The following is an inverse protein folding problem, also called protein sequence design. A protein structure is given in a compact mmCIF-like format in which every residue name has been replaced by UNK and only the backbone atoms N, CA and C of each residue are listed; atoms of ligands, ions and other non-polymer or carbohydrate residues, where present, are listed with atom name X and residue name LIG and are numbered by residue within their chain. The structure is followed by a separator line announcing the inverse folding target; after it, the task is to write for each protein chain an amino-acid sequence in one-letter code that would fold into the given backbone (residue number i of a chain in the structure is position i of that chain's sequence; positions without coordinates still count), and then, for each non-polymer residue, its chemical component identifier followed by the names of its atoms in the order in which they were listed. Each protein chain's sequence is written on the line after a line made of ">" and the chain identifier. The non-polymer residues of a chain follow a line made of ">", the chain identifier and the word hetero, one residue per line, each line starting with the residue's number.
data_IF_713411730454
#
_entry.id   IF_713411730454
#
_cell.length_a   1.000
_cell.length_b   1.000
_cell.length_c   1.000
_cell.angle_alpha   90.00
_cell.angle_beta   90.00
_cell.angle_gamma   90.00
#
_symmetry.space_group_name_H-M   'P 1'
#
loop_
_entity.id
_entity.type
_entity.pdbx_description
1 polymer ?
#
# COMPACT_ATOMS: atom_id res chain seq x y z
N UNK A 1 13.97 -19.30 15.34
CA UNK A 1 13.45 -18.85 13.79
C UNK A 1 13.47 -17.20 14.15
N UNK A 2 14.28 -16.27 14.10
CA UNK A 2 14.94 -14.89 14.37
C UNK A 2 13.69 -14.40 12.94
N UNK A 3 12.96 -13.32 13.62
CA UNK A 3 11.63 -12.34 13.43
C UNK A 3 13.42 -11.30 13.17
N UNK A 4 13.82 -11.19 12.05
CA UNK A 4 14.70 -10.18 11.56
C UNK A 4 13.11 -8.86 11.92
N UNK A 5 13.18 -7.97 12.40
CA UNK A 5 12.73 -6.95 12.03
C UNK A 5 13.30 -5.95 11.02
N UNK A 6 13.54 -6.77 10.01
CA UNK A 6 13.40 -5.64 8.98
C UNK A 6 12.85 -4.41 9.25
N UNK A 7 13.74 -3.11 9.65
CA UNK A 7 13.64 -1.73 9.44
C UNK A 7 14.29 -1.49 8.00
N UNK A 8 13.50 -1.13 6.83
CA UNK A 8 14.14 -0.17 5.97
C UNK A 8 13.69 0.88 6.06
N UNK A 9 14.44 1.43 6.47
CA UNK A 9 14.59 2.96 6.49
C UNK A 9 14.93 3.91 5.08
N UNK A 10 14.28 3.17 4.23
CA UNK A 10 14.77 3.64 3.28
C UNK A 10 13.37 3.24 2.41
N UNK A 11 13.48 3.30 0.40
CA UNK A 11 12.30 3.22 -0.10
C UNK A 11 12.57 1.50 -0.32
N UNK A 12 11.35 0.58 -0.58
CA UNK A 12 11.41 -0.75 -0.87
C UNK A 12 10.73 -1.37 -1.75
N UNK A 13 11.07 -1.93 -2.56
CA UNK A 13 10.40 -2.66 -4.11
C UNK A 13 9.87 -3.82 -3.60
N UNK A 14 8.62 -4.56 -3.70
CA UNK A 14 8.22 -5.81 -3.91
C UNK A 14 8.33 -5.81 -5.50
N UNK A 15 8.74 -7.16 -5.76
CA UNK A 15 8.61 -7.59 -7.00
C UNK A 15 8.51 -8.85 -6.92
N UNK A 16 8.26 -9.76 -6.11
CA UNK A 16 8.23 -10.84 -5.90
C UNK A 16 6.92 -10.67 -4.82
N UNK A 17 5.83 -11.68 -4.73
CA UNK A 17 4.66 -11.76 -4.01
C UNK A 17 5.15 -12.22 -2.49
N UNK A 18 4.29 -11.73 -1.52
CA UNK A 18 4.83 -12.13 -0.03
C UNK A 18 3.93 -10.85 0.81
N UNK A 19 4.55 -11.42 2.39
CA UNK A 19 3.80 -10.73 3.35
C UNK A 19 5.06 -10.19 3.91
N UNK A 20 4.70 -8.66 3.66
CA UNK A 20 5.71 -7.71 4.32
C UNK A 20 5.21 -6.86 6.02
N UNK A 21 5.43 -7.75 6.81
CA UNK A 21 5.45 -7.76 8.24
C UNK A 21 6.57 -6.32 8.92
N UNK A 22 7.44 -5.72 8.45
CA UNK A 22 8.11 -4.39 8.73
C UNK A 22 8.06 -3.37 8.92
N UNK A 23 8.71 -2.78 9.45
CA UNK A 23 8.87 -0.80 9.32
C UNK A 23 9.24 -0.61 8.07
N UNK A 24 8.97 0.24 6.74
CA UNK A 24 9.38 1.19 5.94
C UNK A 24 9.04 2.50 6.17
N UNK A 25 10.31 3.14 6.77
CA UNK A 25 10.62 4.21 7.10
C UNK A 25 10.49 5.23 5.67
N UNK A 26 10.70 4.78 4.26
CA UNK A 26 10.10 5.24 3.17
C UNK A 26 9.46 4.99 2.08
N UNK A 27 9.66 4.91 1.14
CA UNK A 27 8.12 4.48 -0.09
C UNK A 27 8.39 3.22 -0.35
N UNK A 28 7.02 2.38 -0.30
CA UNK A 28 6.66 1.08 -0.73
C UNK A 28 6.22 1.36 -2.15
N UNK A 29 7.16 0.84 -2.65
CA UNK A 29 6.61 -0.15 -4.45
C UNK A 29 6.07 -1.74 -4.68
N UNK A 30 5.01 -1.73 -4.84
CA UNK A 30 4.59 -2.81 -5.50
C UNK A 30 4.44 -3.20 -6.79
N UNK A 31 5.43 -4.27 -7.60
CA UNK A 31 5.74 -4.06 -8.55
C UNK A 31 3.82 -4.70 -9.48
N UNK A 32 3.90 -4.83 -10.79
CA UNK A 32 2.96 -4.79 -11.50
C UNK A 32 2.68 -6.46 -11.47
N UNK A 33 1.36 -7.00 -10.94
CA UNK A 33 1.29 -8.27 -11.22
C UNK A 33 1.86 -9.15 -9.81
N UNK A 34 2.30 -7.98 -8.78
CA UNK A 34 2.28 -8.85 -8.01
C UNK A 34 1.48 -8.95 -6.61
N UNK A 35 1.66 -9.83 -5.96
CA UNK A 35 0.51 -9.86 -5.26
C UNK A 35 1.41 -9.78 -3.31
N UNK A 36 1.40 -8.58 -2.75
CA UNK A 36 1.77 -8.11 -1.48
C UNK A 36 1.09 -7.70 -0.48
N UNK A 37 1.40 -8.14 0.99
CA UNK A 37 0.35 -8.14 2.13
C UNK A 37 1.51 -7.02 3.13
N UNK A 38 0.80 -6.17 3.22
CA UNK A 38 1.62 -4.98 4.46
C UNK A 38 0.62 -5.22 5.70
N UNK A 39 1.28 -5.78 6.54
CA UNK A 39 0.99 -6.37 7.66
C UNK A 39 1.67 -5.22 8.61
N UNK A 40 2.75 -4.58 8.11
CA UNK A 40 3.72 -3.79 8.92
C UNK A 40 3.06 -1.96 8.98
N UNK A 41 3.72 -1.30 8.88
CA UNK A 41 4.03 0.23 9.03
C UNK A 41 4.83 0.89 8.33
N UNK A 42 4.03 1.99 6.93
CA UNK A 42 4.76 2.23 6.06
C UNK A 42 5.22 3.81 6.52
N UNK A 43 6.00 4.47 6.37
CA UNK A 43 6.41 5.98 7.31
C UNK A 43 6.15 7.22 6.28
N UNK A 44 5.98 6.72 4.87
CA UNK A 44 5.94 7.49 3.71
C UNK A 44 4.64 7.03 2.41
N UNK A 45 4.81 6.92 1.20
CA UNK A 45 4.30 6.62 0.14
C UNK A 45 4.06 5.08 -0.21
N UNK A 46 2.58 4.89 -0.24
CA UNK A 46 2.73 3.23 -0.99
C UNK A 46 2.21 3.62 -2.21
N UNK A 47 3.11 2.57 -2.95
CA UNK A 47 2.80 2.78 -4.69
C UNK A 47 2.29 1.69 -5.58
N UNK A 48 1.28 1.48 -5.47
CA UNK A 48 0.94 -0.08 -6.23
C UNK A 48 1.26 0.18 -8.07
N UNK A 49 1.71 -0.64 -8.40
CA UNK A 49 1.73 -0.81 -10.16
C UNK A 49 0.82 -1.31 -10.27
N UNK A 50 0.26 -1.32 -11.70
CA UNK A 50 -1.36 -1.65 -12.00
C UNK A 50 -1.35 -3.03 -12.54
N UNK A 51 -2.28 -3.71 -11.81
CA UNK A 51 -2.69 -5.29 -11.68
C UNK A 51 -1.67 -6.07 -10.88
N UNK A 52 -1.46 -4.89 -10.03
CA UNK A 52 -0.74 -5.61 -8.51
C UNK A 52 -1.91 -5.98 -7.75
N UNK A 53 -2.24 -6.76 -6.52
CA UNK A 53 -3.35 -6.96 -5.78
C UNK A 53 -1.96 -6.37 -4.20
N UNK A 54 -2.47 -5.37 -3.12
CA UNK A 54 -2.07 -5.59 -1.90
C UNK A 54 -3.39 -5.27 -1.28
N UNK A 55 -2.57 -6.06 0.17
CA UNK A 55 -3.62 -6.15 1.03
C UNK A 55 -2.85 -5.04 2.57
N UNK A 56 -3.55 -3.79 2.76
CA UNK A 56 -2.63 -3.13 3.74
C UNK A 56 -3.54 -3.31 5.12
N UNK A 57 -3.28 -3.86 6.08
CA UNK A 57 -3.67 -4.64 7.42
C UNK A 57 -2.84 -3.74 8.13
N UNK A 58 -1.45 -2.92 7.84
CA UNK A 58 -1.22 -1.88 8.98
C UNK A 58 -1.20 -0.66 8.64
N UNK A 59 -0.30 0.81 9.18
CA UNK A 59 -0.70 1.66 8.61
C UNK A 59 0.35 2.75 7.69
N UNK A 60 -0.38 3.04 7.40
CA UNK A 60 0.38 3.84 5.95
C UNK A 60 0.45 5.68 6.30
N UNK A 61 1.26 6.31 6.61
CA UNK A 61 1.33 7.79 6.73
C UNK A 61 1.68 8.65 5.82
N UNK A 62 2.14 8.08 4.18
CA UNK A 62 1.93 9.16 3.17
C UNK A 62 0.68 8.84 2.05
N UNK A 63 0.41 8.83 0.96
CA UNK A 63 0.00 9.06 -0.11
C UNK A 63 -0.20 7.48 -0.56
N UNK A 64 -1.81 6.51 -0.81
CA UNK A 64 -1.53 5.34 -1.01
C UNK A 64 -2.14 5.78 -2.71
N UNK A 65 -0.98 5.22 -4.01
CA UNK A 65 -1.43 5.28 -5.30
C UNK A 65 -1.51 4.13 -5.85
N UNK A 66 -2.52 4.35 -6.41
CA UNK A 66 -3.33 2.88 -7.14
C UNK A 66 -2.85 2.67 -8.68
N UNK A 67 -2.26 1.95 -9.57
CA UNK A 67 -2.64 1.96 -10.48
C UNK A 67 -3.67 1.27 -11.65
N UNK A 68 -3.91 1.86 -12.50
CA UNK A 68 -5.23 0.79 -12.85
C UNK A 68 -5.13 -0.65 -13.35
N UNK A 69 -6.19 -1.05 -12.80
CA UNK A 69 -6.63 -2.87 -12.50
C UNK A 69 -6.11 -3.15 -11.03
N UNK A 70 -5.16 -2.79 -10.79
CA UNK A 70 -4.37 -2.93 -9.50
C UNK A 70 -5.80 -2.89 -8.22
N UNK A 71 -5.71 -4.34 -7.49
CA UNK A 71 -6.45 -3.61 -6.47
C UNK A 71 -5.86 -3.83 -4.96
N UNK A 72 -6.56 -2.48 -4.39
CA UNK A 72 -5.79 -2.14 -3.04
C UNK A 72 -6.86 -2.70 -2.00
N UNK A 73 -7.02 -3.90 -0.56
CA UNK A 73 -7.71 -3.61 0.53
C UNK A 73 -7.22 -3.07 1.31
N UNK A 74 -7.71 -1.80 1.95
CA UNK A 74 -7.73 -1.18 2.89
C UNK A 74 -8.14 -1.90 4.20
N UNK A 75 -7.64 -2.60 4.89
CA UNK A 75 -8.13 -2.94 6.27
C UNK A 75 -7.77 -2.29 7.51
N UNK A 76 -6.51 -1.47 7.22
CA UNK A 76 -5.96 -0.47 8.52
C UNK A 76 -6.21 1.13 8.47
N UNK A 77 -5.18 1.33 8.45
CA UNK A 77 -5.38 2.93 8.42
C UNK A 77 -4.56 3.71 7.68
N UNK A 78 -4.68 4.85 6.66
CA UNK A 78 -4.35 5.82 5.34
C UNK A 78 -4.17 7.17 6.18
N UNK A 79 -3.09 8.40 6.45
CA UNK A 79 -3.19 9.02 6.75
C UNK A 79 -3.41 9.84 5.54
N UNK A 80 -2.37 9.96 4.48
CA UNK A 80 -2.35 10.80 3.18
C UNK A 80 -3.36 10.18 2.73
N UNK A 81 -3.42 11.13 1.30
CA UNK A 81 -4.54 10.98 0.00
C UNK A 81 -4.02 9.61 -0.11
N UNK A 82 -5.38 9.01 -1.00
CA UNK A 82 -5.65 8.02 -1.81
C UNK A 82 -5.78 8.36 -3.01
N UNK A 83 -4.80 7.90 -4.01
CA UNK A 83 -5.19 8.24 -5.43
C UNK A 83 -5.04 6.96 -6.49
N UNK A 84 -6.71 7.20 -6.78
CA UNK A 84 -6.85 5.97 -7.52
C UNK A 84 -6.80 5.82 -8.86
N UNK A 85 -5.86 6.21 -9.52
CA UNK A 85 -5.71 6.24 -11.00
C UNK A 85 -6.69 4.93 -11.77
N UNK A 86 -8.15 4.49 -11.31
CA UNK A 86 -8.68 2.97 -12.22
C UNK A 86 -8.41 2.13 -11.75
N UNK A 87 -7.63 1.73 -10.64
CA UNK A 87 -7.90 0.23 -9.55
C UNK A 87 -9.16 0.17 -9.44
N UNK A 88 -9.00 -1.09 -8.06
CA UNK A 88 -9.92 -1.39 -7.51
C UNK A 88 -9.85 -0.99 -5.70
N UNK A 89 -10.08 0.06 -4.74
CA UNK A 89 -10.27 0.33 -3.97
C UNK A 89 -10.82 -0.46 -2.97
N UNK A 90 -10.66 -1.27 -2.29
CA UNK A 90 -12.12 -2.21 -0.98
C UNK A 90 -10.99 -1.94 -0.26
N UNK A 91 -12.08 -1.23 1.18
CA UNK A 91 -11.52 -1.14 2.37
C UNK A 91 -12.33 -0.86 3.66
N UNK A 92 -12.41 -1.48 4.78
CA UNK A 92 -13.43 -0.91 5.85
C UNK A 92 -12.67 0.12 6.73
N UNK A 93 -10.88 0.51 6.38
CA UNK A 93 -10.13 1.27 6.57
C UNK A 93 -10.10 2.39 6.62
N UNK A 94 -9.99 3.02 7.68
CA UNK A 94 -10.28 4.52 8.37
C UNK A 94 -8.70 5.55 7.18
N UNK A 95 -9.36 6.27 5.75
CA UNK A 95 -8.46 7.02 4.96
C UNK A 95 -9.10 8.78 6.23
N UNK A 96 -7.75 9.18 6.85
CA UNK A 96 -8.01 10.38 7.81
C UNK A 96 -7.51 11.51 6.71
N UNK A 97 -6.62 11.46 5.55
CA UNK A 97 -6.61 12.23 4.31
C UNK A 97 -7.33 12.12 3.32
N UNK A 98 -7.53 12.62 2.00
CA UNK A 98 -8.41 12.69 0.81
C UNK A 98 -8.27 11.57 0.21
N UNK A 99 -9.56 10.99 0.06
CA UNK A 99 -10.24 10.43 -0.96
C UNK A 99 -10.11 10.63 -2.53
N UNK A 100 -9.21 10.79 -2.84
CA UNK A 100 -9.80 11.33 -4.47
C UNK A 100 -10.11 9.75 -5.59
N UNK A 101 -11.22 9.17 -4.76
CA UNK A 101 -11.64 8.03 -5.86
C UNK A 101 -12.40 8.87 -7.52
N UNK A 102 -11.33 8.17 -8.26
CA UNK A 102 -12.09 8.70 -9.50
C UNK A 102 -14.21 8.29 -9.86
N UNK A 103 -14.54 8.57 -9.61
CA UNK A 103 -16.11 8.39 -9.16
C UNK A 103 -16.51 9.95 -10.21
N UNK A 104 -16.19 9.89 -11.47
CA UNK A 104 -16.74 10.80 -12.05
C UNK A 104 -18.44 10.72 -12.66
N UNK A 105 -19.00 11.86 -11.62
CA UNK A 105 -20.43 11.53 -12.36
C UNK A 105 -20.43 12.01 -13.59
#
# INVERSE_FOLDING_TARGET
>A
MSGEKHMSLGDHRLAEDGAFGGMVGGTLTVAAGVTAEIAGMVGDDLVVEPGAEVTVNGMVSGDLVIGAGARVTVAGMIVGAVLNNGGTLDGSGMVSGERMTGERA
#
